data_IF_301875111003
#
_entry.id   IF_301875111003
#
_cell.length_a   1.000
_cell.length_b   1.000
_cell.length_c   1.000
_cell.angle_alpha   90.00
_cell.angle_beta   90.00
_cell.angle_gamma   90.00
#
_symmetry.space_group_name_H-M   'P 1'
#
loop_
_entity.id
_entity.type
_entity.pdbx_description
1 polymer ?
#
# COMPACT_ATOMS: atom_id res chain seq x y z
N UNK A 1 9.78 -19.23 11.38
CA UNK A 1 9.78 -17.92 10.09
C UNK A 1 10.69 -16.99 10.43
N UNK A 2 11.47 -16.96 9.68
CA UNK A 2 12.68 -15.72 9.98
C UNK A 2 11.93 -14.41 10.57
N UNK A 3 12.61 -13.28 11.28
CA UNK A 3 11.86 -12.28 11.62
C UNK A 3 11.30 -11.10 10.85
N UNK A 4 11.84 -11.40 9.57
CA UNK A 4 11.34 -10.16 8.20
C UNK A 4 10.21 -10.95 7.68
N UNK A 5 9.86 -12.42 7.44
CA UNK A 5 8.87 -12.85 7.05
C UNK A 5 7.84 -13.03 8.05
N UNK A 6 7.62 -12.82 9.04
CA UNK A 6 6.43 -12.56 9.78
C UNK A 6 6.44 -11.13 10.16
N UNK A 7 7.31 -10.38 10.26
CA UNK A 7 6.75 -9.05 9.83
C UNK A 7 6.00 -8.49 8.30
N UNK A 8 6.58 -8.83 7.33
CA UNK A 8 5.90 -8.87 6.12
C UNK A 8 4.56 -9.92 6.22
N UNK A 9 4.30 -10.95 6.94
CA UNK A 9 2.78 -10.98 7.03
C UNK A 9 2.15 -10.04 8.18
N UNK A 10 2.74 -9.74 8.77
CA UNK A 10 1.41 -8.61 9.79
C UNK A 10 1.20 -7.55 9.00
N UNK A 11 2.19 -7.01 8.11
CA UNK A 11 2.19 -5.57 7.05
C UNK A 11 1.26 -6.03 6.25
N UNK A 12 1.45 -7.18 6.12
CA UNK A 12 0.32 -7.85 4.88
C UNK A 12 -1.28 -7.63 5.40
N UNK A 13 -1.21 -8.56 6.33
CA UNK A 13 -2.83 -8.58 7.06
C UNK A 13 -3.49 -7.04 7.28
N UNK A 14 -2.31 -6.29 8.04
CA UNK A 14 -3.02 -4.80 8.49
C UNK A 14 -3.02 -3.99 7.14
N UNK A 15 -2.05 -4.01 6.01
CA UNK A 15 -2.40 -3.63 4.94
C UNK A 15 -3.83 -4.22 4.20
N UNK A 16 -4.21 -5.32 4.19
CA UNK A 16 -5.45 -5.68 3.20
C UNK A 16 -6.90 -5.10 4.45
N UNK A 17 -6.18 -5.55 6.06
CA UNK A 17 -7.23 -5.31 6.85
C UNK A 17 -8.08 -3.25 5.95
N UNK A 18 -7.01 -2.65 6.33
CA UNK A 18 -6.88 -1.47 5.95
C UNK A 18 -7.34 -0.96 4.33
N UNK A 19 -7.05 -1.90 3.16
CA UNK A 19 -7.76 -1.59 2.27
C UNK A 19 -9.43 -2.17 2.09
N UNK A 20 -9.78 -2.95 2.59
CA UNK A 20 -10.50 -3.38 3.17
C UNK A 20 -11.72 -2.46 3.59
N UNK A 21 -11.57 -1.91 4.39
CA UNK A 21 -11.61 -0.62 5.58
C UNK A 21 -12.29 0.46 4.92
N UNK A 22 -11.92 0.90 4.02
CA UNK A 22 -11.59 2.16 3.33
C UNK A 22 -12.76 1.55 2.08
N UNK A 23 -12.37 0.67 1.56
CA UNK A 23 -13.53 -0.19 0.34
C UNK A 23 -14.65 -0.06 0.84
N UNK A 24 -14.98 -0.39 1.94
CA UNK A 24 -16.24 -0.54 2.76
C UNK A 24 -16.75 1.16 3.08
N UNK A 25 -15.68 1.64 3.70
CA UNK A 25 -16.16 3.45 4.08
C UNK A 25 -16.68 4.32 2.50
N UNK A 26 -16.07 3.64 1.24
CA UNK A 26 -16.32 4.21 0.61
C UNK A 26 -17.75 3.65 -0.35
N UNK A 27 -17.87 2.57 -0.30
CA UNK A 27 -19.49 1.96 -0.63
C UNK A 27 -19.98 2.33 0.22
N UNK A 28 -20.22 2.96 1.41
CA UNK A 28 -21.65 3.61 2.10
C UNK A 28 -21.23 4.85 1.93
N UNK A 29 -20.72 5.76 1.96
CA UNK A 29 -21.04 7.10 1.73
C UNK A 29 -21.30 7.18 0.44
N UNK A 30 -21.05 6.36 -0.89
CA UNK A 30 -21.97 6.10 -1.93
C UNK A 30 -22.21 7.15 -2.73
N UNK A 31 -21.36 8.11 -2.86
CA UNK A 31 -21.19 9.55 -3.87
C UNK A 31 -19.75 10.10 -3.70
N UNK A 32 -19.16 10.27 -4.56
CA UNK A 32 -17.65 11.09 -4.48
C UNK A 32 -17.78 12.45 -4.51
N UNK A 33 -19.15 12.70 -4.48
CA UNK A 33 -19.40 14.17 -3.85
C UNK A 33 -19.25 14.34 -2.45
N UNK A 34 -19.56 13.60 -1.80
CA UNK A 34 -19.51 13.46 -0.83
C UNK A 34 -18.30 13.80 -0.08
N UNK A 35 -17.22 13.80 -0.19
CA UNK A 35 -15.76 14.04 -0.22
C UNK A 35 -15.81 15.75 -0.13
N UNK A 36 -16.37 16.28 -0.66
CA UNK A 36 -16.55 17.86 -1.15
C UNK A 36 -17.42 18.23 -0.44
N UNK A 37 -18.51 17.95 -0.07
CA UNK A 37 -19.78 18.70 1.19
C UNK A 37 -19.23 18.08 2.01
N UNK A 38 -18.57 16.62 2.76
CA UNK A 38 -18.73 16.38 4.01
C UNK A 38 -17.58 16.25 5.09
N UNK A 39 -16.94 17.62 5.70
CA UNK A 39 -15.77 17.97 6.48
C UNK A 39 -15.27 17.04 6.95
N UNK A 40 -16.10 15.89 7.85
CA UNK A 40 -15.78 15.10 8.57
C UNK A 40 -15.25 14.15 7.78
N UNK A 41 -15.90 13.39 6.79
CA UNK A 41 -15.27 12.67 5.67
C UNK A 41 -14.15 12.55 5.51
N UNK A 42 -13.79 14.02 4.34
CA UNK A 42 -12.34 14.50 4.39
C UNK A 42 -11.35 14.21 5.15
N UNK A 43 -11.65 14.83 6.49
CA UNK A 43 -10.46 14.59 7.77
C UNK A 43 -10.55 13.43 7.94
N UNK A 44 -11.30 12.17 7.97
CA UNK A 44 -11.21 10.49 8.10
C UNK A 44 -10.38 10.37 7.27
N UNK A 45 -10.16 10.51 6.06
CA UNK A 45 -9.56 9.92 4.92
C UNK A 45 -8.32 10.40 5.07
N UNK A 46 -7.90 11.88 5.36
CA UNK A 46 -6.43 12.39 5.82
C UNK A 46 -5.98 11.86 6.83
N UNK A 47 -6.67 11.57 8.13
CA UNK A 47 -6.20 10.85 9.06
C UNK A 47 -5.64 9.33 8.90
N UNK A 48 -6.91 8.77 8.24
CA UNK A 48 -5.82 7.38 7.37
C UNK A 48 -4.73 7.57 6.23
N UNK A 49 -4.65 8.73 5.80
CA UNK A 49 -3.40 9.01 4.88
C UNK A 49 -2.27 9.03 5.77
N UNK A 50 -2.40 9.74 7.16
CA UNK A 50 -1.41 9.92 7.96
C UNK A 50 -1.15 8.42 8.63
N UNK A 51 -1.76 7.77 9.10
CA UNK A 51 -2.05 6.91 9.80
C UNK A 51 -1.15 5.23 9.49
N UNK A 52 -1.54 5.23 7.73
CA UNK A 52 -1.21 3.86 7.04
C UNK A 52 0.36 4.39 7.30
N UNK A 53 1.05 5.08 6.95
CA UNK A 53 2.66 5.18 6.88
C UNK A 53 2.94 5.17 8.13
N UNK A 54 1.97 5.80 9.32
CA UNK A 54 2.72 5.94 10.30
C UNK A 54 2.81 4.40 11.22
N UNK A 55 1.94 3.39 11.12
CA UNK A 55 1.42 2.61 11.77
C UNK A 55 2.80 1.40 10.86
N UNK A 56 2.79 1.90 9.76
CA UNK A 56 3.83 0.96 8.90
C UNK A 56 5.29 1.32 9.41
N UNK A 57 5.42 3.05 9.88
CA UNK A 57 7.03 3.31 10.67
C UNK A 57 7.16 2.54 11.93
N UNK A 58 6.03 2.59 12.32
CA UNK A 58 6.12 1.90 13.97
C UNK A 58 6.56 0.50 13.78
N UNK A 59 5.58 -0.10 12.98
CA UNK A 59 5.95 -1.65 12.81
C UNK A 59 7.70 -1.85 12.49
N UNK A 60 7.95 -1.32 11.44
CA UNK A 60 9.51 -1.15 11.00
C UNK A 60 9.74 -0.82 12.02
N UNK A 61 10.23 0.34 12.84
CA UNK A 61 11.11 0.69 14.05
C UNK A 61 11.08 -0.40 15.44
N UNK A 62 9.87 -0.92 15.62
CA UNK A 62 9.51 -2.06 16.44
C UNK A 62 10.53 -3.61 16.68
N UNK A 63 10.00 -3.90 14.78
CA UNK A 63 10.46 -5.00 14.53
C UNK A 63 12.50 -5.29 13.97
N UNK A 64 12.78 -3.59 13.92
CA UNK A 64 14.12 -3.92 13.15
C UNK A 64 15.17 -3.33 14.19
N UNK A 65 15.19 -3.69 15.66
CA UNK A 65 15.93 -3.36 16.64
C UNK A 65 17.09 -3.30 16.61
N UNK A 66 17.95 -4.29 15.35
CA UNK A 66 19.23 -5.10 15.32
C UNK A 66 19.49 -5.11 14.16
N UNK A 67 20.18 -4.20 13.56
CA UNK A 67 20.81 -4.67 11.99
C UNK A 67 21.25 -5.65 11.72
N UNK A 68 22.36 -6.61 12.60
CA UNK A 68 23.19 -7.16 12.76
C UNK A 68 22.30 -9.02 12.83
N UNK A 69 20.99 -8.64 13.31
CA UNK A 69 19.72 -9.89 12.46
C UNK A 69 20.03 -10.14 10.82
N UNK A 70 20.31 -9.44 10.39
CA UNK A 70 19.54 -9.42 8.65
C UNK A 70 20.41 -10.26 8.13
N UNK A 71 20.42 -11.44 7.58
CA UNK A 71 21.60 -11.99 6.97
C UNK A 71 21.52 -12.00 5.09
N UNK A 72 22.84 -12.68 4.80
CA UNK A 72 23.36 -11.82 3.14
C UNK A 72 21.82 -12.28 2.44
N UNK A 73 20.99 -13.82 2.85
CA UNK A 73 19.85 -14.02 2.33
C UNK A 73 18.94 -13.34 2.68
N UNK A 74 18.34 -12.39 3.48
CA UNK A 74 17.55 -11.39 3.95
C UNK A 74 17.89 -10.45 2.95
N UNK A 75 19.09 -10.02 2.97
CA UNK A 75 19.29 -9.01 1.86
C UNK A 75 18.39 -9.23 0.03
N UNK A 76 19.09 -10.07 -0.31
CA UNK A 76 18.85 -10.38 -1.20
C UNK A 76 17.18 -10.34 -1.91
N UNK A 77 16.74 -10.83 -0.36
CA UNK A 77 15.19 -10.98 -0.71
C UNK A 77 14.95 -9.43 -0.64
N UNK A 78 15.11 -8.98 0.17
CA UNK A 78 14.14 -7.72 0.28
C UNK A 78 14.91 -6.54 -0.36
N UNK A 79 16.10 -6.64 -1.52
CA UNK A 79 16.54 -5.85 -2.67
C UNK A 79 15.44 -6.57 -3.66
N UNK A 80 15.11 -7.92 -4.10
CA UNK A 80 13.73 -8.24 -5.30
C UNK A 80 12.42 -7.83 -4.61
N UNK A 81 11.99 -7.71 -3.64
CA UNK A 81 11.01 -7.37 -3.11
C UNK A 81 10.79 -5.38 -3.52
N UNK A 82 11.66 -5.12 -2.86
CA UNK A 82 11.94 -3.49 -3.65
C UNK A 82 11.59 -3.17 -5.17
N UNK A 83 12.04 -4.34 -5.94
CA UNK A 83 11.84 -4.05 -7.34
C UNK A 83 10.03 -4.58 -7.50
N UNK A 84 9.70 -5.35 -6.86
CA UNK A 84 8.56 -5.89 -7.23
C UNK A 84 7.57 -4.51 -6.81
N UNK A 85 7.53 -3.95 -5.42
CA UNK A 85 7.26 -2.58 -4.94
C UNK A 85 7.10 -1.58 -5.80
N UNK A 86 8.13 -1.52 -6.65
CA UNK A 86 8.66 -0.57 -7.39
C UNK A 86 7.69 -0.71 -8.50
N UNK A 87 7.60 -1.93 -9.42
CA UNK A 87 6.40 -1.97 -10.42
C UNK A 87 5.16 -2.68 -9.89
N UNK A 88 4.44 -2.44 -9.25
CA UNK A 88 3.57 -2.67 -8.66
C UNK A 88 3.22 -0.65 -8.53
N UNK A 89 3.41 -0.30 -7.94
CA UNK A 89 3.36 1.04 -8.16
C UNK A 89 3.53 2.02 -9.22
N UNK A 90 3.96 1.75 -10.41
CA UNK A 90 4.13 2.56 -11.41
C UNK A 90 3.01 1.93 -12.82
N UNK A 91 3.01 0.20 -12.12
CA UNK A 91 1.03 0.13 -12.69
C UNK A 91 0.20 0.38 -12.40
N UNK A 92 0.00 0.75 -11.26
CA UNK A 92 -1.06 1.20 -10.25
C UNK A 92 -1.21 2.82 -11.25
N UNK A 93 -0.25 3.71 -11.37
CA UNK A 93 -0.17 4.83 -11.77
C UNK A 93 -0.27 4.65 -12.92
N UNK A 94 -0.09 3.77 -13.89
CA UNK A 94 -0.50 3.69 -14.65
C UNK A 94 -2.22 3.72 -15.45
N UNK A 95 -2.45 2.83 -14.55
CA UNK A 95 -3.56 2.05 -15.18
C UNK A 95 -4.90 3.61 -14.07
N UNK A 96 -4.49 4.36 -13.43
CA UNK A 96 -4.91 5.56 -13.06
C UNK A 96 -5.14 6.64 -13.96
N UNK A 97 -3.68 7.13 -14.38
CA UNK A 97 -3.54 8.01 -15.50
C UNK A 97 -4.33 7.23 -16.90
N UNK A 98 -4.65 5.70 -17.19
CA UNK A 98 -5.05 5.78 -18.58
C UNK A 98 -7.17 5.52 -18.05
N UNK A 99 -7.05 5.55 -16.73
CA UNK A 99 -8.68 5.38 -16.17
C UNK A 99 -8.96 6.94 -15.87
N UNK A 100 -8.38 7.52 -15.43
CA UNK A 100 -8.83 9.03 -15.40
C UNK A 100 -8.49 9.92 -16.83
N UNK A 101 -7.93 9.63 -17.47
CA UNK A 101 -8.10 10.26 -18.89
C UNK A 101 -9.30 9.76 -20.09
N UNK A 102 -9.25 8.46 -19.76
CA UNK A 102 -10.52 8.03 -20.61
C UNK A 102 -12.21 8.40 -20.43
N UNK A 103 -12.14 8.69 -18.60
CA UNK A 103 -13.43 8.73 -17.89
C UNK A 103 -13.68 10.08 -17.88
N UNK A 104 -12.61 10.87 -18.27
CA UNK A 104 -13.15 12.54 -17.99
C UNK A 104 -12.03 13.12 -18.92
N UNK A 105 -11.91 12.27 -20.30
CA UNK A 105 -11.74 12.87 -21.91
C UNK A 105 -12.44 14.82 -21.90
N UNK A 106 -13.58 13.96 -22.25
CA UNK A 106 -14.32 15.03 -22.55
C UNK A 106 -14.72 16.49 -22.05
N UNK A 107 -14.35 16.09 -20.58
CA UNK A 107 -14.63 17.32 -19.18
C UNK A 107 -13.83 17.99 -19.20
N UNK A 108 -12.26 17.68 -19.51
CA UNK A 108 -11.24 18.11 -19.79
C UNK A 108 -10.79 19.02 -17.81
N UNK A 109 -11.20 18.14 -16.88
CA UNK A 109 -11.32 18.05 -15.34
C UNK A 109 -11.10 16.87 -15.46
N UNK A 110 -10.15 17.04 -14.00
CA UNK A 110 -10.43 15.58 -12.99
C UNK A 110 -10.99 16.07 -11.63
N UNK A 111 -11.77 15.40 -10.90
CA UNK A 111 -12.05 16.06 -9.65
C UNK A 111 -10.40 15.93 -8.56
N UNK A 112 -10.73 16.52 -8.03
CA UNK A 112 -9.38 16.49 -7.17
C UNK A 112 -9.31 15.67 -6.04
N UNK A 113 -10.70 14.45 -5.48
CA UNK A 113 -10.72 13.45 -4.56
C UNK A 113 -10.19 12.60 -5.58
N UNK A 114 -9.71 12.20 -6.96
CA UNK A 114 -8.97 11.40 -7.22
C UNK A 114 -7.49 11.16 -7.05
N UNK A 115 -7.07 12.58 -6.45
CA UNK A 115 -5.28 12.89 -6.28
C UNK A 115 -4.97 11.42 -5.24
N UNK A 116 -5.88 12.28 -4.12
CA UNK A 116 -6.20 11.64 -2.48
C UNK A 116 -6.36 9.99 -2.91
N UNK A 117 -6.98 9.21 -3.61
CA UNK A 117 -7.55 8.41 -3.61
C UNK A 117 -6.42 7.45 -4.52
N UNK A 118 -6.03 8.42 -5.63
CA UNK A 118 -4.55 8.12 -5.98
C UNK A 118 -3.59 7.71 -5.29
N UNK A 119 -3.06 8.64 -4.48
CA UNK A 119 -2.36 8.81 -3.35
C UNK A 119 -2.33 7.41 -2.51
N UNK A 120 -3.53 7.54 -1.63
CA UNK A 120 -4.03 6.43 -1.07
C UNK A 120 -4.04 4.67 -1.26
N UNK A 121 -4.65 4.93 -2.51
CA UNK A 121 -3.98 3.58 -3.42
C UNK A 121 -3.10 3.10 -3.32
N UNK A 122 -1.85 3.98 -4.19
CA UNK A 122 -0.44 3.61 -4.53
C UNK A 122 0.68 3.61 -2.74
N UNK A 123 -0.10 3.92 -2.28
CA UNK A 123 0.15 3.68 -0.66
C UNK A 123 0.57 2.66 -0.52
N UNK A 124 -1.44 1.99 -0.23
CA UNK A 124 -1.52 0.71 0.24
C UNK A 124 -0.94 -0.70 -0.88
N UNK A 125 -0.87 -0.23 -2.12
CA UNK A 125 -0.22 -1.27 -3.11
C UNK A 125 1.16 -1.62 -3.08
N UNK A 126 1.88 -0.23 -2.37
CA UNK A 126 3.24 -0.08 -1.90
C UNK A 126 3.86 -1.00 -1.19
N UNK A 127 3.16 -1.02 0.09
CA UNK A 127 2.97 -1.79 1.54
C UNK A 127 2.75 -3.42 1.12
N UNK A 128 1.72 -3.59 0.22
CA UNK A 128 1.63 -4.95 0.25
C UNK A 128 2.53 -5.50 -1.02
N UNK A 129 2.94 -5.12 -1.77
CA UNK A 129 3.63 -5.61 -3.19
C UNK A 129 4.85 -6.04 -2.32
N UNK A 130 5.58 -4.55 -1.12
CA UNK A 130 6.29 -5.14 -0.65
C UNK A 130 6.60 -6.52 0.18
N UNK A 131 5.35 -6.00 1.12
CA UNK A 131 5.26 -7.61 1.88
C UNK A 131 4.99 -8.85 1.18
N UNK A 132 4.23 -8.91 0.08
CA UNK A 132 4.12 -9.92 -0.96
C UNK A 132 5.79 -10.10 -0.85
N UNK A 133 6.16 -9.48 -1.84
CA UNK A 133 7.37 -9.90 -2.48
C UNK A 133 8.66 -10.40 -1.41
N UNK A 134 8.40 -9.94 -0.20
CA UNK A 134 9.00 -11.26 0.93
C UNK A 134 8.98 -12.66 0.99
N UNK A 135 7.19 -12.24 1.30
CA UNK A 135 6.65 -13.56 1.70
C UNK A 135 6.86 -14.47 0.56
N UNK A 136 6.91 -14.51 -0.61
CA UNK A 136 7.04 -15.07 -1.83
C UNK A 136 8.40 -15.16 -2.08
N UNK A 137 9.73 -14.36 -2.05
CA UNK A 137 11.14 -14.06 -1.71
C UNK A 137 11.32 -15.99 -0.88
N UNK A 138 11.13 -15.49 0.42
CA UNK A 138 10.88 -17.08 1.62
C UNK A 138 10.12 -18.22 1.00
N UNK A 139 9.00 -18.38 0.37
CA UNK A 139 8.55 -19.38 -0.42
C UNK A 139 9.36 -20.14 -1.52
N UNK A 140 9.50 -19.16 -2.26
CA UNK A 140 10.69 -19.52 -3.09
C UNK A 140 12.08 -20.02 -2.99
N UNK A 141 12.36 -19.71 -1.63
CA UNK A 141 13.97 -19.99 -1.11
C UNK A 141 13.67 -21.68 -0.24
N UNK A 142 12.56 -21.74 0.49
CA UNK A 142 12.29 -22.87 0.95
C UNK A 142 11.94 -24.16 0.00
N UNK A 143 11.63 -23.62 -1.25
CA UNK A 143 11.40 -24.85 -2.03
C UNK A 143 12.64 -25.23 -2.72
N UNK A 144 13.57 -24.22 -2.78
CA UNK A 144 15.14 -24.56 -3.90
C UNK A 144 16.31 -25.30 -3.13
N UNK A 145 15.92 -25.27 -0.94
CA UNK A 145 17.04 -25.80 -0.49
C UNK A 145 16.78 -26.42 0.20
#
# INVERSE_FOLDING_TARGET
>A
MAPLQKRALFTLIIGVAFAIALIVVFILEGDITAFNQEKAFRWIVYAALIGVPLTYLILIDLTLRKPTQLDERDRLIMQRSGRIQWLAVIFSLAAWMIILTEVYQEQRQVPVVFLTLIFISTLIISILAQSLGILIGYWRANRNG
#
